data_IF_926283270224
#
_entry.id   IF_926283270224
#
_cell.length_a   1.000
_cell.length_b   1.000
_cell.length_c   1.000
_cell.angle_alpha   90.00
_cell.angle_beta   90.00
_cell.angle_gamma   90.00
#
_symmetry.space_group_name_H-M   'P 1'
#
loop_
_entity.id
_entity.type
_entity.pdbx_description
1 polymer ?
#
# COMPACT_ATOMS: atom_id res chain seq x y z
N UNK A 1 22.68 -2.41 43.31
CA UNK A 1 21.91 -3.28 42.36
C UNK A 1 20.19 -3.13 42.12
N UNK A 2 19.71 -2.25 42.89
CA UNK A 2 18.03 -1.68 42.54
C UNK A 2 18.31 -0.72 41.25
N UNK A 3 19.45 0.46 41.80
CA UNK A 3 19.55 1.35 41.13
C UNK A 3 20.14 1.01 39.71
N UNK A 4 20.82 0.07 39.39
CA UNK A 4 20.78 -0.15 38.06
C UNK A 4 19.79 -1.13 36.88
N UNK A 5 19.55 -1.32 37.89
CA UNK A 5 17.83 -1.95 37.45
C UNK A 5 17.19 -1.17 36.67
N UNK A 6 16.89 0.22 37.73
CA UNK A 6 15.84 1.14 37.32
C UNK A 6 16.08 1.57 35.52
N UNK A 7 17.90 1.88 35.77
CA UNK A 7 18.70 2.66 34.38
C UNK A 7 18.09 1.50 33.00
N UNK A 8 18.26 0.33 33.44
CA UNK A 8 17.95 -0.85 32.52
C UNK A 8 16.58 -0.25 31.96
N UNK A 9 15.51 -0.52 32.78
CA UNK A 9 14.04 -0.33 32.26
C UNK A 9 14.10 1.18 31.47
N UNK A 10 14.78 1.62 32.14
CA UNK A 10 14.44 3.47 31.94
C UNK A 10 14.71 3.92 30.42
N UNK A 11 16.14 3.03 29.99
CA UNK A 11 16.59 2.83 28.66
C UNK A 11 15.98 1.84 27.62
N UNK A 12 15.28 0.74 28.34
CA UNK A 12 14.62 0.06 26.64
C UNK A 12 13.30 0.08 26.99
N UNK A 13 12.39 0.71 28.19
CA UNK A 13 11.02 1.05 27.66
C UNK A 13 11.20 2.12 26.59
N UNK A 14 11.64 3.19 26.54
CA UNK A 14 11.32 4.01 25.82
C UNK A 14 11.62 3.61 24.05
N UNK A 15 12.92 2.71 24.35
CA UNK A 15 13.98 2.26 22.77
C UNK A 15 12.40 0.68 22.19
N UNK A 16 11.98 0.30 23.02
CA UNK A 16 10.47 -0.35 22.55
C UNK A 16 9.25 0.69 22.06
N UNK A 17 9.40 1.55 22.65
CA UNK A 17 8.22 2.11 22.36
C UNK A 17 8.60 2.92 21.13
N UNK A 18 9.68 3.69 20.24
CA UNK A 18 10.48 4.11 19.50
C UNK A 18 10.13 2.80 18.64
N UNK A 19 10.56 1.55 18.90
CA UNK A 19 10.53 0.32 17.68
C UNK A 19 9.13 0.10 17.41
N UNK A 20 8.04 0.59 18.40
CA UNK A 20 6.31 0.11 17.48
C UNK A 20 6.02 1.37 17.30
N UNK A 21 6.56 2.29 17.06
CA UNK A 21 5.97 3.87 16.59
C UNK A 21 6.11 3.45 15.11
N UNK A 22 7.66 2.80 15.13
CA UNK A 22 8.17 2.81 13.21
C UNK A 22 7.78 1.99 12.67
N UNK A 23 7.57 0.69 13.44
CA UNK A 23 6.84 -0.80 12.68
C UNK A 23 5.37 -0.35 12.26
N UNK A 24 4.79 0.58 12.74
CA UNK A 24 3.26 0.71 11.95
C UNK A 24 3.43 1.76 10.50
N UNK A 25 4.57 2.63 10.17
CA UNK A 25 4.66 2.94 8.92
C UNK A 25 4.37 1.79 7.78
N UNK A 26 3.33 1.41 7.28
CA UNK A 26 3.25 0.77 6.00
C UNK A 26 4.11 1.42 5.06
N UNK A 27 5.01 0.92 4.55
CA UNK A 27 5.70 1.88 3.37
C UNK A 27 5.37 1.86 1.97
N UNK A 28 4.86 3.32 1.69
CA UNK A 28 4.47 3.36 0.50
C UNK A 28 5.55 3.97 -0.53
N UNK A 29 5.07 2.71 -1.75
CA UNK A 29 5.90 2.47 -2.67
C UNK A 29 5.08 3.36 -3.56
N UNK A 30 5.44 4.49 -3.79
CA UNK A 30 4.70 5.40 -4.74
C UNK A 30 5.73 5.36 -6.16
N UNK A 31 5.22 5.44 -7.60
CA UNK A 31 5.78 5.45 -8.44
C UNK A 31 4.64 5.99 -9.51
N UNK A 32 4.83 6.57 -10.46
CA UNK A 32 4.27 7.74 -11.77
C UNK A 32 4.32 6.90 -12.60
N UNK A 33 2.63 6.00 -13.32
CA UNK A 33 2.70 5.73 -14.64
C UNK A 33 1.57 6.25 -14.95
N UNK A 34 1.74 6.74 -16.30
CA UNK A 34 1.22 7.46 -17.32
C UNK A 34 0.37 8.30 -16.57
N UNK A 35 1.11 9.32 -16.06
CA UNK A 35 0.99 10.40 -15.67
C UNK A 35 -0.37 10.51 -14.03
N UNK A 36 0.04 9.23 -13.93
CA UNK A 36 -1.13 9.11 -12.44
C UNK A 36 -0.01 8.74 -11.59
N UNK A 37 -0.24 9.47 -10.18
CA UNK A 37 0.30 8.44 -8.81
C UNK A 37 0.07 6.76 -8.34
N UNK A 38 0.77 5.89 -8.56
CA UNK A 38 0.43 4.60 -8.07
C UNK A 38 1.19 4.63 -6.93
N UNK A 39 0.16 4.08 -5.99
CA UNK A 39 0.82 3.75 -4.32
C UNK A 39 0.78 2.12 -4.10
N UNK A 40 1.78 1.49 -4.51
CA UNK A 40 1.30 0.31 -3.78
C UNK A 40 1.53 -0.23 -2.19
N UNK A 41 0.28 -0.23 -1.51
CA UNK A 41 -0.03 -0.74 0.04
C UNK A 41 0.86 -2.23 0.06
N UNK A 42 2.22 -2.56 0.51
CA UNK A 42 2.53 -3.51 0.91
C UNK A 42 3.80 -3.76 0.18
N UNK A 43 4.67 -4.44 0.93
CA UNK A 43 6.07 -4.74 0.74
C UNK A 43 6.30 -5.48 -0.39
N UNK A 44 6.60 -4.55 -2.00
CA UNK A 44 6.88 -5.59 -3.01
C UNK A 44 8.59 -5.17 -3.38
N UNK A 45 8.77 -6.07 -3.77
CA UNK A 45 10.29 -6.14 -4.34
C UNK A 45 10.13 -5.66 -5.81
N UNK A 46 11.15 -4.44 -6.41
CA UNK A 46 11.88 -3.91 -7.58
C UNK A 46 11.36 -5.57 -8.45
N UNK A 47 11.39 -6.90 -8.17
CA UNK A 47 11.09 -7.88 -9.23
C UNK A 47 9.49 -8.03 -9.21
N UNK A 48 8.71 -7.93 -8.61
CA UNK A 48 7.42 -7.75 -8.30
C UNK A 48 6.45 -6.86 -8.78
N UNK A 49 7.52 -5.58 -9.40
CA UNK A 49 6.78 -4.25 -10.08
C UNK A 49 6.10 -4.46 -10.98
N UNK A 50 6.72 -5.44 -12.44
CA UNK A 50 6.32 -5.24 -13.80
C UNK A 50 4.74 -6.66 -14.08
N UNK A 51 4.87 -7.10 -12.86
CA UNK A 51 3.71 -8.32 -12.21
C UNK A 51 2.51 -7.18 -11.59
N UNK A 52 3.03 -6.77 -10.59
CA UNK A 52 1.73 -5.42 -9.91
C UNK A 52 1.31 -4.67 -11.14
N UNK A 53 1.98 -4.32 -11.73
CA UNK A 53 1.42 -3.30 -12.96
C UNK A 53 0.76 -4.01 -13.77
N UNK A 54 0.69 -4.87 -13.98
CA UNK A 54 -0.09 -5.72 -14.92
C UNK A 54 -1.13 -5.85 -14.34
N UNK A 55 -1.35 -6.37 -13.59
CA UNK A 55 -2.78 -6.74 -12.56
C UNK A 55 -3.39 -5.19 -12.12
N UNK A 56 -2.61 -4.42 -12.02
CA UNK A 56 -3.25 -2.68 -11.95
C UNK A 56 -4.39 -2.18 -13.04
N UNK A 57 -3.01 -2.47 -14.22
CA UNK A 57 -3.47 -2.01 -15.92
C UNK A 57 -4.82 -2.93 -16.08
N UNK A 58 -4.85 -4.22 -15.85
CA UNK A 58 -6.00 -4.98 -15.81
C UNK A 58 -7.51 -4.12 -15.32
N UNK A 59 -7.36 -3.93 -13.77
CA UNK A 59 -8.40 -3.79 -13.13
C UNK A 59 -8.80 -2.37 -13.49
N UNK A 60 -7.89 -1.27 -13.88
CA UNK A 60 -8.42 -0.19 -14.60
C UNK A 60 -9.19 -0.43 -16.08
N UNK A 61 -8.84 -0.87 -16.77
CA UNK A 61 -9.48 -1.60 -18.24
C UNK A 61 -10.75 -1.83 -18.14
N UNK A 62 -10.71 -3.09 -16.81
CA UNK A 62 -12.52 -3.47 -16.64
C UNK A 62 -13.18 -2.54 -15.66
N UNK A 63 -12.63 -1.32 -15.04
CA UNK A 63 -13.17 -0.42 -14.63
C UNK A 63 -13.83 0.34 -15.32
N UNK A 64 -13.00 0.78 -15.97
CA UNK A 64 -12.77 1.79 -17.36
C UNK A 64 -12.82 2.99 -17.12
N UNK A 65 -11.15 3.11 -15.84
CA UNK A 65 -10.59 4.22 -14.98
C UNK A 65 -9.55 4.49 -16.32
N UNK A 66 -9.23 5.90 -16.09
CA UNK A 66 -8.47 6.60 -16.85
C UNK A 66 -7.51 7.34 -16.20
N UNK A 67 -6.48 7.53 -15.98
CA UNK A 67 -5.59 8.07 -15.15
C UNK A 67 -5.14 8.82 -15.67
N UNK A 68 -4.81 10.29 -15.04
CA UNK A 68 -3.94 11.79 -15.52
C UNK A 68 -3.42 12.16 -13.41
N UNK A 69 -3.07 13.50 -14.51
CA UNK A 69 -2.02 13.68 -13.14
C UNK A 69 -2.79 14.07 -11.72
N UNK A 70 -4.17 14.51 -12.24
CA UNK A 70 -5.13 14.84 -10.64
C UNK A 70 -5.88 13.90 -10.27
N UNK A 71 -5.07 12.34 -10.42
CA UNK A 71 -5.61 11.23 -9.91
C UNK A 71 -4.68 10.40 -9.22
N UNK A 72 -4.82 9.76 -7.99
CA UNK A 72 -4.05 8.95 -7.71
C UNK A 72 -4.45 7.80 -7.71
N UNK A 73 -3.86 6.67 -7.22
CA UNK A 73 -4.44 5.41 -7.61
C UNK A 73 -3.80 4.36 -6.11
N UNK A 74 -4.45 4.01 -5.64
CA UNK A 74 -3.58 3.18 -4.29
C UNK A 74 -3.81 1.38 -4.54
N UNK A 75 -2.76 0.59 -4.69
CA UNK A 75 -3.00 -0.66 -5.31
C UNK A 75 -2.81 -1.91 -3.80
N UNK A 76 -2.97 -2.67 -3.51
CA UNK A 76 -3.03 -3.91 -2.45
C UNK A 76 -3.82 -5.30 -2.54
N UNK A 77 -2.83 -6.19 -2.34
CA UNK A 77 -3.54 -7.39 -2.29
C UNK A 77 -3.37 -8.52 -0.68
N UNK A 78 -4.14 -9.25 -0.16
CA UNK A 78 -3.75 -10.20 0.68
C UNK A 78 -3.92 -11.76 0.11
N UNK A 79 -2.83 -12.23 -0.60
CA UNK A 79 -2.93 -13.41 -0.69
C UNK A 79 -3.59 -14.16 -0.12
N UNK A 80 -4.75 -15.09 -0.40
CA UNK A 80 -5.42 -16.38 0.44
C UNK A 80 -3.99 -17.42 0.38
N UNK A 81 -3.99 -18.31 1.49
CA UNK A 81 -2.97 -19.92 1.69
C UNK A 81 -3.42 -20.53 0.56
N UNK A 82 -4.72 -20.26 -0.20
CA UNK A 82 -4.95 -21.76 -0.87
C UNK A 82 -5.26 -20.98 -2.48
N UNK A 83 -4.25 -20.75 -3.36
CA UNK A 83 -5.06 -19.95 -4.72
C UNK A 83 -3.07 -19.56 -5.21
N UNK A 84 -3.65 -19.78 -6.69
CA UNK A 84 -2.63 -18.74 -7.50
C UNK A 84 -2.74 -17.32 -7.61
N UNK A 85 -4.34 -17.46 -7.11
CA UNK A 85 -4.44 -15.73 -7.54
C UNK A 85 -3.81 -14.72 -6.57
N UNK A 86 -4.35 -13.27 -6.74
CA UNK A 86 -4.07 -12.50 -5.24
C UNK A 86 -4.83 -12.49 -4.17
N UNK A 87 -5.63 -13.59 -4.26
CA UNK A 87 -6.51 -13.13 -2.99
C UNK A 87 -7.56 -11.92 -3.10
N UNK A 88 -7.51 -11.63 -1.70
CA UNK A 88 -8.20 -9.85 -1.73
C UNK A 88 -7.44 -8.85 -1.76
N UNK A 89 -7.93 -8.47 -3.32
CA UNK A 89 -7.64 -7.63 -3.83
C UNK A 89 -8.25 -6.47 -3.51
N UNK A 90 -7.57 -4.93 -3.58
CA UNK A 90 -8.01 -3.87 -3.60
C UNK A 90 -7.83 -2.54 -4.05
N UNK A 91 -8.00 -1.86 -4.61
CA UNK A 91 -8.15 -0.70 -5.69
C UNK A 91 -8.09 0.71 -5.06
N UNK A 92 -8.18 1.82 -4.73
CA UNK A 92 -8.78 2.98 -4.63
C UNK A 92 -8.10 3.73 -5.41
N UNK A 93 -9.48 4.53 -6.23
CA UNK A 93 -9.22 5.58 -7.20
C UNK A 93 -9.02 7.40 -6.85
N UNK A 94 -8.70 7.77 -6.72
CA UNK A 94 -8.82 9.11 -5.83
C UNK A 94 -8.40 10.51 -6.80
N UNK A 95 -9.15 11.33 -6.20
CA UNK A 95 -9.49 12.39 -6.98
C UNK A 95 -8.63 13.26 -6.25
N UNK A 96 -7.45 14.16 -7.37
CA UNK A 96 -6.73 15.39 -5.92
C UNK A 96 -7.39 16.41 -6.49
N UNK A 97 -7.24 17.35 -5.20
CA UNK A 97 -8.11 18.30 -5.30
C UNK A 97 -7.09 19.60 -5.75
N UNK A 98 -6.73 20.47 -5.03
CA UNK A 98 -6.17 22.27 -5.48
C UNK A 98 -4.79 22.15 -4.51
N UNK A 99 -4.71 21.96 -3.37
CA UNK A 99 -3.76 21.68 -3.11
C UNK A 99 -3.46 19.97 -2.90
N UNK A 100 -3.47 19.43 -3.45
CA UNK A 100 -3.09 17.88 -3.77
C UNK A 100 -3.28 16.92 -2.76
N UNK A 101 -4.27 17.28 -2.31
CA UNK A 101 -4.86 16.33 -1.08
C UNK A 101 -5.76 15.33 -1.83
N UNK A 102 -5.70 14.38 -1.37
CA UNK A 102 -7.02 13.79 -1.86
C UNK A 102 -8.48 13.74 -1.76
N UNK A 103 -9.61 14.08 -1.90
CA UNK A 103 -10.75 14.64 -1.83
C UNK A 103 -11.78 13.59 -1.87
N UNK A 104 -11.68 12.19 -3.05
CA UNK A 104 -12.90 11.50 -2.54
C UNK A 104 -11.97 10.32 -3.46
N UNK A 105 -12.47 9.24 -3.11
CA UNK A 105 -12.06 8.12 -3.53
C UNK A 105 -13.20 6.64 -4.10
N UNK A 106 -12.66 6.33 -5.27
CA UNK A 106 -13.59 5.11 -5.70
C UNK A 106 -12.86 3.92 -4.96
N UNK A 107 -13.65 2.90 -4.65
CA UNK A 107 -12.65 1.63 -4.38
C UNK A 107 -13.47 0.50 -4.96
N UNK A 108 -12.50 -0.10 -5.17
CA UNK A 108 -12.96 -1.49 -6.10
C UNK A 108 -12.14 -2.64 -5.22
N UNK A 109 -13.05 -3.37 -5.13
CA UNK A 109 -12.87 -4.48 -3.80
C UNK A 109 -12.86 -5.95 -4.87
N UNK A 110 -11.71 -7.10 -4.79
CA UNK A 110 -12.22 -8.11 -5.37
C UNK A 110 -11.66 -9.35 -4.20
N UNK A 111 -12.61 -10.20 -4.27
CA UNK A 111 -12.06 -11.41 -3.37
C UNK A 111 -11.39 -12.27 -3.91
N UNK A 112 -11.20 -12.76 -4.82
CA UNK A 112 -10.23 -13.38 -5.87
C UNK A 112 -9.65 -13.12 -7.15
N UNK A 113 -9.13 -12.03 -6.94
CA UNK A 113 -8.49 -11.48 -8.44
C UNK A 113 -7.59 -12.43 -8.99
N UNK A 114 -7.92 -12.67 -10.19
CA UNK A 114 -7.11 -13.66 -11.11
C UNK A 114 -5.94 -12.85 -11.38
N UNK A 115 -4.83 -13.82 -11.52
CA UNK A 115 -3.80 -13.68 -11.99
C UNK A 115 -3.21 -14.76 -13.30
N UNK A 116 -3.73 -14.04 -14.66
CA UNK A 116 -3.02 -14.44 -16.29
C UNK A 116 -1.41 -14.76 -15.94
#
# INVERSE_FOLDING_TARGET
>A
MISLLLCLIAGLVPVLFFYHADSNKQSLNVVTYDGCQIGLLGHFTPADRTFIYGQVREIMVENKLLCGKDRSLFFGFNKSNAGQDLGRTFLAFCIKGDNKRLISCDNYYYRNWRVE
#
